data_IF_792555672243
#
_entry.id   IF_792555672243
#
_cell.length_a   1.000
_cell.length_b   1.000
_cell.length_c   1.000
_cell.angle_alpha   90.00
_cell.angle_beta   90.00
_cell.angle_gamma   90.00
#
_symmetry.space_group_name_H-M   'P 1'
#
loop_
_entity.id
_entity.type
_entity.pdbx_description
1 polymer ?
#
# COMPACT_ATOMS: atom_id res chain seq x y z
N UNK A 1 40.33 -1.83 -51.34
CA UNK A 1 40.49 -1.76 -50.05
C UNK A 1 39.79 -2.04 -48.86
N UNK A 2 40.26 -2.89 -48.34
CA UNK A 2 38.71 -4.11 -47.34
C UNK A 2 39.56 -2.99 -46.10
N UNK A 3 38.78 -2.85 -44.58
CA UNK A 3 39.33 -2.62 -43.94
C UNK A 3 38.49 -3.83 -42.79
N UNK A 4 39.62 -4.57 -42.07
CA UNK A 4 39.38 -5.60 -40.81
C UNK A 4 38.98 -4.97 -39.86
N UNK A 5 37.96 -5.36 -39.07
CA UNK A 5 37.83 -5.11 -37.72
C UNK A 5 38.69 -5.94 -36.76
N UNK A 6 39.06 -5.40 -36.25
CA UNK A 6 40.47 -6.32 -34.96
C UNK A 6 38.79 -6.56 -34.12
N UNK A 7 38.83 -7.90 -33.79
CA UNK A 7 38.45 -8.10 -32.59
C UNK A 7 39.59 -8.26 -31.27
N UNK A 8 39.25 -7.61 -29.94
CA UNK A 8 39.90 -8.35 -29.06
C UNK A 8 39.91 -9.67 -28.88
N UNK A 9 41.07 -10.20 -28.67
CA UNK A 9 40.88 -11.66 -27.60
C UNK A 9 41.47 -11.40 -26.39
N UNK A 10 40.31 -11.38 -25.25
CA UNK A 10 40.94 -11.60 -24.21
C UNK A 10 40.58 -13.10 -23.72
N UNK A 11 41.40 -13.44 -22.51
CA UNK A 11 41.49 -15.10 -22.24
C UNK A 11 40.08 -15.47 -21.12
N UNK A 12 39.27 -16.71 -21.26
CA UNK A 12 38.11 -16.93 -20.88
C UNK A 12 38.17 -17.10 -19.14
N UNK A 13 39.39 -16.92 -18.80
CA UNK A 13 39.39 -16.93 -17.52
C UNK A 13 39.02 -15.40 -16.51
N UNK A 14 39.35 -14.54 -17.02
CA UNK A 14 38.81 -13.68 -16.16
C UNK A 14 37.95 -12.38 -16.85
N UNK A 15 36.48 -13.44 -16.87
CA UNK A 15 35.47 -12.62 -17.68
C UNK A 15 34.64 -12.84 -16.18
N UNK A 16 35.08 -14.23 -15.72
CA UNK A 16 33.75 -14.64 -14.57
C UNK A 16 33.78 -13.86 -13.16
N UNK A 17 35.13 -12.92 -13.04
CA UNK A 17 35.54 -12.31 -11.85
C UNK A 17 34.30 -10.90 -11.48
N UNK A 18 34.69 -10.33 -13.18
CA UNK A 18 33.55 -9.06 -13.27
C UNK A 18 32.24 -9.10 -13.21
N UNK A 19 31.49 -10.06 -13.73
CA UNK A 19 30.33 -10.47 -14.05
C UNK A 19 29.15 -10.62 -12.19
N UNK A 20 30.39 -11.07 -10.87
CA UNK A 20 29.86 -11.12 -9.58
C UNK A 20 30.04 -10.01 -8.81
N UNK A 21 30.41 -8.85 -9.59
CA UNK A 21 30.46 -7.02 -8.94
C UNK A 21 29.45 -6.92 -9.60
N UNK A 22 27.67 -7.03 -10.16
CA UNK A 22 27.10 -6.14 -10.31
C UNK A 22 25.72 -6.87 -9.88
N UNK A 23 25.69 -7.56 -8.68
CA UNK A 23 24.70 -7.63 -7.98
C UNK A 23 24.32 -6.59 -6.87
N UNK A 24 24.22 -5.63 -7.40
CA UNK A 24 23.74 -4.40 -6.71
C UNK A 24 22.17 -5.05 -6.20
N UNK A 25 22.67 -5.58 -4.76
CA UNK A 25 21.52 -5.83 -3.99
C UNK A 25 20.59 -4.48 -3.74
N UNK A 26 19.30 -4.60 -4.16
CA UNK A 26 18.50 -3.72 -3.96
C UNK A 26 18.25 -3.46 -2.39
N UNK A 27 18.39 -2.07 -1.80
CA UNK A 27 17.88 -2.10 -0.48
C UNK A 27 16.84 -2.38 -0.29
N UNK A 28 15.95 -3.26 0.30
CA UNK A 28 14.89 -3.80 0.55
C UNK A 28 14.68 -2.12 1.39
N UNK A 29 13.05 -2.29 0.57
CA UNK A 29 12.67 -1.05 0.50
C UNK A 29 12.20 -1.16 2.49
N UNK A 30 12.61 -0.23 2.81
CA UNK A 30 12.55 -0.52 4.63
C UNK A 30 11.10 0.54 4.38
N UNK A 31 10.20 -0.20 5.02
CA UNK A 31 8.77 0.35 4.91
C UNK A 31 8.71 2.11 5.68
N UNK A 32 8.76 2.70 5.02
CA UNK A 32 8.53 4.45 5.32
C UNK A 32 7.51 4.17 6.24
N UNK A 33 6.43 3.98 6.18
CA UNK A 33 5.39 3.99 7.02
C UNK A 33 5.90 3.51 7.94
N UNK A 34 6.61 2.36 8.42
CA UNK A 34 6.49 2.07 10.04
C UNK A 34 7.67 3.03 10.54
N UNK A 35 7.89 4.38 9.91
CA UNK A 35 8.46 5.27 10.69
C UNK A 35 7.44 6.68 11.44
N UNK A 36 6.13 6.30 10.74
CA UNK A 36 5.64 7.46 11.40
C UNK A 36 4.44 7.65 12.99
N UNK A 37 4.76 8.33 13.18
CA UNK A 37 4.00 8.64 14.70
C UNK A 37 2.89 9.28 14.47
N UNK A 38 2.08 8.51 15.64
CA UNK A 38 0.59 9.33 15.69
C UNK A 38 0.14 10.13 17.29
N UNK A 39 -0.24 11.14 16.98
CA UNK A 39 -1.06 12.01 17.79
C UNK A 39 -1.98 10.76 19.02
N UNK A 40 -2.34 10.83 19.85
CA UNK A 40 -2.97 10.24 20.92
C UNK A 40 -2.37 9.15 21.22
N UNK A 41 -1.23 8.46 20.93
CA UNK A 41 -0.93 6.97 20.80
C UNK A 41 -1.29 6.38 19.89
N UNK A 42 -1.68 6.57 18.79
CA UNK A 42 -2.49 5.72 18.34
C UNK A 42 -1.58 4.56 17.19
N UNK A 43 -1.90 3.33 17.24
CA UNK A 43 -1.28 2.47 16.77
C UNK A 43 -2.29 1.35 15.45
N UNK A 44 -1.07 0.88 14.42
CA UNK A 44 -2.26 -0.01 13.38
C UNK A 44 -1.78 -1.47 12.73
N UNK A 45 -2.35 -1.97 12.72
CA UNK A 45 -1.50 -3.73 12.35
C UNK A 45 -0.89 -3.72 11.36
N UNK A 46 -1.16 -2.81 10.27
CA UNK A 46 -0.60 -2.51 8.99
C UNK A 46 0.04 -1.21 8.67
N UNK A 47 0.59 -1.31 7.34
CA UNK A 47 1.28 -0.03 7.03
C UNK A 47 1.92 -0.43 5.57
N UNK A 48 1.38 0.76 4.91
CA UNK A 48 1.88 0.20 3.48
C UNK A 48 2.73 1.89 2.75
N UNK A 49 3.70 2.02 2.10
CA UNK A 49 4.29 3.05 1.66
C UNK A 49 3.20 2.68 0.23
N UNK A 50 2.60 3.71 -0.08
CA UNK A 50 1.89 4.17 -1.02
C UNK A 50 2.50 4.39 -2.71
N UNK A 51 2.49 3.65 -4.23
CA UNK A 51 3.37 4.39 -4.79
C UNK A 51 3.91 5.75 -5.10
N UNK A 52 2.96 6.58 -4.79
CA UNK A 52 2.79 7.66 -5.76
C UNK A 52 2.46 8.68 -4.33
N UNK A 53 3.17 10.45 -4.97
CA UNK A 53 2.54 11.38 -3.97
C UNK A 53 2.94 11.48 -2.62
N UNK A 54 3.99 10.33 -2.16
CA UNK A 54 4.62 10.33 -1.05
C UNK A 54 3.83 9.98 -0.01
N UNK A 55 3.05 9.15 0.10
CA UNK A 55 1.94 8.80 0.57
C UNK A 55 1.76 7.33 1.43
N UNK A 56 1.03 7.70 2.93
CA UNK A 56 1.20 6.72 3.58
C UNK A 56 0.12 5.65 3.85
N UNK A 57 -0.44 4.41 4.22
CA UNK A 57 -1.66 3.98 4.64
C UNK A 57 -1.49 3.13 5.91
N UNK A 58 -2.09 3.25 6.98
CA UNK A 58 -1.80 2.62 8.01
C UNK A 58 -3.67 1.93 8.64
N UNK A 59 -3.73 0.61 9.03
CA UNK A 59 -5.05 0.92 9.18
C UNK A 59 -4.61 -0.57 10.07
N UNK A 60 -5.92 -0.58 10.67
CA UNK A 60 -6.34 -2.05 11.61
C UNK A 60 -7.69 -2.29 11.00
N UNK A 61 -8.31 -3.56 10.46
CA UNK A 61 -9.31 -4.29 10.58
C UNK A 61 -10.03 -4.77 11.79
N UNK A 62 -11.15 -4.93 11.61
CA UNK A 62 -11.57 -5.49 12.65
C UNK A 62 -13.03 -6.43 11.67
N UNK A 63 -13.31 -7.89 11.73
CA UNK A 63 -14.11 -8.49 10.90
C UNK A 63 -15.57 -8.54 11.62
N UNK A 64 -15.18 -8.73 12.71
CA UNK A 64 -16.41 -8.80 13.61
C UNK A 64 -17.48 -7.90 13.86
N UNK A 65 -16.85 -6.35 13.43
CA UNK A 65 -17.63 -5.69 13.22
C UNK A 65 -17.32 -4.76 11.73
N UNK A 66 -16.94 -5.48 10.99
CA UNK A 66 -16.71 -4.94 9.42
C UNK A 66 -16.23 -3.22 9.47
N UNK A 67 -15.11 -2.86 10.43
CA UNK A 67 -14.81 -1.73 11.13
C UNK A 67 -12.81 -1.70 10.61
N UNK A 68 -13.30 -0.75 9.53
CA UNK A 68 -11.51 -0.40 9.26
C UNK A 68 -10.99 1.02 9.51
N UNK A 69 -10.26 0.38 10.77
CA UNK A 69 -9.70 2.05 11.80
C UNK A 69 -8.45 2.38 10.87
N UNK A 70 -8.14 3.53 10.37
CA UNK A 70 -7.12 4.25 9.45
C UNK A 70 -6.73 5.39 9.71
N UNK A 71 -5.11 5.45 9.46
CA UNK A 71 -4.45 7.11 9.20
C UNK A 71 -4.03 6.82 7.94
N UNK A 72 -4.43 8.22 6.65
CA UNK A 72 -3.55 8.32 5.73
C UNK A 72 -2.88 9.45 6.17
N UNK A 73 -1.73 9.55 5.55
CA UNK A 73 -1.13 10.42 5.56
C UNK A 73 -0.07 10.94 4.60
N UNK A 74 -0.26 12.70 3.67
CA UNK A 74 0.67 12.89 2.37
C UNK A 74 0.97 13.84 3.27
N UNK A 75 1.77 14.41 2.17
CA UNK A 75 2.05 15.74 1.91
C UNK A 75 0.91 16.29 0.96
N UNK A 76 0.67 17.77 1.39
CA UNK A 76 -0.30 18.40 0.37
C UNK A 76 0.66 18.88 -0.61
N UNK A 77 -0.13 19.24 -1.91
CA UNK A 77 0.72 20.03 -3.27
C UNK A 77 1.59 21.12 -2.93
N UNK A 78 0.73 21.97 -1.95
CA UNK A 78 1.43 23.44 -1.31
C UNK A 78 0.82 23.06 0.26
N UNK A 79 1.53 24.15 0.46
CA UNK A 79 1.22 24.68 2.09
C UNK A 79 -0.39 25.38 2.63
N UNK A 80 -1.25 25.93 1.35
CA UNK A 80 -2.80 25.59 1.51
C UNK A 80 -3.20 24.72 0.80
N UNK A 81 -2.50 23.54 0.46
CA UNK A 81 -2.86 22.42 -0.29
C UNK A 81 -3.98 21.40 0.86
N UNK A 82 -4.25 20.87 0.21
CA UNK A 82 -5.43 19.26 0.87
C UNK A 82 -5.03 17.59 0.52
N UNK A 83 -5.00 17.04 1.27
CA UNK A 83 -4.78 15.51 1.04
C UNK A 83 -6.42 15.02 1.26
N UNK A 84 -6.23 13.96 0.59
CA UNK A 84 -7.48 12.97 0.09
C UNK A 84 -7.37 11.67 0.08
N UNK A 85 -8.10 10.57 0.78
CA UNK A 85 -7.90 9.18 0.61
C UNK A 85 -9.53 8.99 0.60
N UNK A 86 -10.10 7.90 -0.24
CA UNK A 86 -11.02 7.76 -0.66
C UNK A 86 -11.36 5.51 -0.86
N UNK A 87 -12.37 4.79 -0.25
CA UNK A 87 -12.67 3.92 -0.77
C UNK A 87 -13.74 3.84 -1.87
N UNK A 88 -13.52 3.21 -3.22
CA UNK A 88 -14.55 3.04 -4.00
C UNK A 88 -14.94 1.90 -4.08
N UNK A 89 -16.51 1.53 -4.03
CA UNK A 89 -17.26 0.48 -3.71
C UNK A 89 -18.12 -0.24 -5.26
N UNK A 90 -17.66 0.80 -6.30
CA UNK A 90 -17.94 0.42 -7.46
C UNK A 90 -17.03 0.80 -8.85
N UNK A 91 -15.89 1.17 -8.58
CA UNK A 91 -15.22 1.72 -10.09
C UNK A 91 -13.37 1.37 -9.12
N UNK A 92 -12.20 2.05 -9.67
CA UNK A 92 -11.10 2.41 -9.24
C UNK A 92 -10.61 3.42 -9.84
N UNK A 93 -11.56 4.22 -9.81
CA UNK A 93 -11.08 5.95 -10.11
C UNK A 93 -11.92 6.75 -9.04
N UNK A 94 -11.80 8.23 -9.65
CA UNK A 94 -12.12 9.12 -8.86
C UNK A 94 -13.94 9.10 -8.88
N UNK A 95 -14.83 8.62 -9.90
CA UNK A 95 -15.89 8.75 -10.19
C UNK A 95 -16.01 7.40 -9.00
N UNK A 96 -17.30 7.66 -8.19
CA UNK A 96 -17.80 6.51 -7.63
C UNK A 96 -16.93 6.09 -5.98
N UNK A 97 -16.12 7.14 -5.62
CA UNK A 97 -14.97 7.47 -4.41
C UNK A 97 -16.31 8.17 -3.24
N UNK A 98 -15.82 7.48 -2.44
CA UNK A 98 -16.22 8.02 -0.90
C UNK A 98 -15.22 8.32 -0.55
N UNK A 99 -14.84 9.77 -0.34
CA UNK A 99 -13.26 10.34 -0.08
C UNK A 99 -13.76 10.98 1.36
N UNK A 100 -12.34 11.13 2.07
CA UNK A 100 -12.43 11.80 3.24
C UNK A 100 -11.18 12.81 2.73
N UNK A 101 -11.59 13.94 3.02
CA UNK A 101 -10.35 14.98 2.55
C UNK A 101 -10.19 16.39 3.56
N UNK A 102 -8.52 16.24 4.14
CA UNK A 102 -8.27 16.95 4.88
C UNK A 102 -7.39 18.17 4.21
N UNK A 103 -7.60 19.29 4.89
CA UNK A 103 -7.06 20.65 4.73
C UNK A 103 -6.81 21.43 6.01
N UNK A 104 -6.58 22.60 5.53
CA UNK A 104 -6.36 23.84 7.14
C UNK A 104 -7.25 24.52 6.47
N UNK A 105 -8.16 24.62 8.12
CA UNK A 105 -9.55 25.50 7.96
C UNK A 105 -9.47 26.92 8.46
N UNK A 106 -10.32 27.88 7.89
CA UNK A 106 -9.77 29.38 7.78
C UNK A 106 -9.61 29.46 9.21
N UNK A 107 -9.44 29.00 10.33
CA UNK A 107 -9.35 29.14 11.81
C UNK A 107 -7.82 28.86 12.04
N UNK A 108 -6.90 28.36 10.98
CA UNK A 108 -6.06 27.96 10.87
C UNK A 108 -5.85 26.60 11.45
N UNK A 109 -6.69 26.00 12.02
CA UNK A 109 -6.79 24.40 12.16
C UNK A 109 -7.27 23.94 10.86
N UNK A 110 -6.82 22.38 11.79
CA UNK A 110 -6.91 21.10 10.71
C UNK A 110 -8.19 20.39 10.61
N UNK A 111 -9.12 20.55 9.33
CA UNK A 111 -10.59 19.95 8.79
C UNK A 111 -10.74 18.47 8.45
N UNK A 112 -11.37 18.12 8.65
CA UNK A 112 -12.33 16.98 7.65
C UNK A 112 -13.04 16.98 7.05
N UNK A 113 -13.48 16.32 6.02
CA UNK A 113 -14.49 16.40 5.44
C UNK A 113 -14.74 15.48 4.74
N UNK A 114 -16.16 15.06 4.29
CA UNK A 114 -16.31 14.14 3.19
C UNK A 114 -17.07 14.24 2.08
N UNK A 115 -16.71 13.57 0.70
CA UNK A 115 -16.81 13.85 -0.26
C UNK A 115 -17.66 12.43 -1.06
N UNK A 116 -18.96 12.45 -1.70
CA UNK A 116 -19.37 11.53 -2.44
C UNK A 116 -18.86 12.34 -4.01
N UNK A 117 -17.96 11.53 -4.32
CA UNK A 117 -17.11 11.31 -6.40
C UNK A 117 -18.04 11.03 -7.12
N UNK A 118 -19.66 11.75 -7.47
CA UNK A 118 -20.02 11.00 -8.63
C UNK A 118 -19.57 11.17 -10.18
N UNK A 119 -19.32 12.26 -10.23
CA UNK A 119 -18.29 13.35 -11.29
C UNK A 119 -16.90 13.80 -11.52
N UNK A 120 -16.78 14.68 -12.04
CA UNK A 120 -15.62 15.08 -12.17
C UNK A 120 -16.18 17.11 -11.73
N UNK A 121 -17.06 17.44 -12.02
CA UNK A 121 -17.78 18.98 -11.79
C UNK A 121 -18.21 18.63 -10.39
N UNK A 122 -18.29 20.21 -9.56
CA UNK A 122 -19.26 20.24 -8.37
C UNK A 122 -18.53 19.45 -7.05
N UNK A 123 -17.65 19.64 -7.22
CA UNK A 123 -16.47 18.67 -5.81
C UNK A 123 -16.92 19.47 -4.85
N UNK A 124 -17.65 19.17 -3.83
CA UNK A 124 -18.13 19.75 -2.84
C UNK A 124 -18.51 18.83 -1.46
N UNK A 125 -18.33 19.43 -0.66
CA UNK A 125 -18.59 18.74 0.69
C UNK A 125 -19.77 18.27 0.98
N UNK A 126 -19.96 16.78 1.11
CA UNK A 126 -21.43 15.89 0.90
C UNK A 126 -21.19 14.45 1.82
N UNK A 127 -22.61 14.28 2.10
CA UNK A 127 -22.25 13.04 2.83
C UNK A 127 -22.05 11.97 2.18
N UNK A 128 -21.56 10.52 3.10
CA UNK A 128 -21.03 9.74 1.81
C UNK A 128 -21.74 8.21 2.60
N UNK A 129 -22.23 7.67 1.61
CA UNK A 129 -22.71 5.95 2.14
C UNK A 129 -22.36 5.10 2.78
N UNK A 130 -20.91 5.75 2.74
CA UNK A 130 -20.40 4.35 4.36
C UNK A 130 -20.47 5.33 4.96
N UNK A 131 -20.78 4.30 6.85
CA UNK A 131 -20.63 4.75 7.81
C UNK A 131 -19.55 5.61 8.54
N UNK A 132 -18.85 6.70 8.74
CA UNK A 132 -17.60 6.79 9.40
C UNK A 132 -18.28 7.87 10.37
N UNK A 133 -16.79 7.37 11.93
CA UNK A 133 -16.79 7.83 12.24
C UNK A 133 -15.48 8.44 13.08
N UNK A 134 -15.53 8.95 14.03
CA UNK A 134 -13.81 9.31 14.39
C UNK A 134 -12.53 9.96 13.34
N UNK A 135 -13.63 11.10 12.76
CA UNK A 135 -13.14 11.66 11.69
C UNK A 135 -12.03 13.15 12.37
N UNK A 136 -10.91 13.05 12.22
CA UNK A 136 -9.78 13.91 12.70
C UNK A 136 -8.81 14.06 11.68
N UNK A 137 -8.37 15.03 11.52
CA UNK A 137 -7.06 15.63 11.28
C UNK A 137 -6.15 16.51 11.55
N UNK A 138 -4.59 15.64 11.32
CA UNK A 138 -3.93 16.74 12.31
C UNK A 138 -2.16 16.62 11.39
N UNK A 139 -1.30 17.63 11.85
CA UNK A 139 -0.76 18.24 11.00
C UNK A 139 1.12 17.94 11.86
N UNK A 140 2.10 17.30 10.92
CA UNK A 140 3.55 17.20 11.59
C UNK A 140 4.65 16.93 10.72
N UNK A 141 5.00 18.53 10.47
CA UNK A 141 5.72 18.89 9.46
C UNK A 141 5.33 19.54 8.57
N UNK A 142 5.07 18.97 7.30
CA UNK A 142 4.82 18.96 6.09
C UNK A 142 3.60 18.31 5.65
N UNK A 143 3.66 16.93 6.63
CA UNK A 143 2.53 15.63 6.20
C UNK A 143 1.28 16.19 7.07
N UNK A 144 -0.06 16.25 6.25
CA UNK A 144 -1.27 15.72 6.79
C UNK A 144 -1.66 14.75 7.00
N UNK A 145 -2.55 14.35 7.68
CA UNK A 145 -3.16 12.78 8.79
C UNK A 145 -4.38 13.34 8.59
N UNK A 146 -4.76 11.97 8.09
CA UNK A 146 -6.86 11.68 7.93
C UNK A 146 -6.69 10.78 9.09
N UNK A 147 -7.50 10.52 10.03
CA UNK A 147 -7.72 9.60 11.27
C UNK A 147 -9.67 9.36 10.67
N UNK A 148 -9.61 8.44 10.98
CA UNK A 148 -11.33 7.49 10.48
C UNK A 148 -11.35 6.20 10.97
N UNK A 149 -12.41 5.80 11.44
CA UNK A 149 -13.10 4.72 11.31
C UNK A 149 -14.02 4.37 10.36
N UNK A 150 -14.03 4.09 9.24
CA UNK A 150 -15.20 3.64 7.98
C UNK A 150 -15.60 1.61 8.35
N UNK A 151 -17.09 2.11 8.33
CA UNK A 151 -17.72 0.81 7.90
C UNK A 151 -17.42 0.15 6.43
N UNK A 152 -16.64 -0.55 6.65
CA UNK A 152 -17.08 -1.34 4.86
C UNK A 152 -18.17 -2.62 4.74
N UNK A 153 -18.81 -2.39 3.75
CA UNK A 153 -19.59 -3.50 3.70
C UNK A 153 -19.21 -4.87 3.99
N UNK A 154 -20.27 -5.95 4.46
CA UNK A 154 -19.62 -7.29 5.08
C UNK A 154 -19.28 -7.79 3.84
N UNK A 155 -19.19 -8.90 4.22
CA UNK A 155 -18.35 -9.69 3.29
C UNK A 155 -17.07 -9.47 2.43
N UNK A 156 -16.46 -8.18 2.59
CA UNK A 156 -15.40 -7.62 1.32
C UNK A 156 -13.88 -8.52 2.11
N UNK A 157 -13.08 -9.12 1.69
CA UNK A 157 -11.81 -9.34 1.62
C UNK A 157 -10.79 -8.04 1.56
N UNK A 158 -11.16 -7.47 0.30
CA UNK A 158 -10.93 -5.98 -0.19
C UNK A 158 -11.50 -4.83 -0.73
N UNK A 159 -11.04 -3.87 -1.02
CA UNK A 159 -12.00 -3.03 -1.73
C UNK A 159 -11.19 -1.89 -2.53
N UNK A 160 -11.37 -1.46 -3.48
CA UNK A 160 -10.27 -0.67 -4.03
C UNK A 160 -10.40 0.93 -3.23
N UNK A 161 -9.08 1.24 -2.98
CA UNK A 161 -9.02 3.11 -3.04
C UNK A 161 -8.41 3.33 -3.87
N UNK A 162 -8.50 4.85 -3.56
CA UNK A 162 -7.76 6.16 -4.18
C UNK A 162 -7.19 7.15 -3.62
N UNK A 163 -5.96 7.94 -3.87
CA UNK A 163 -5.78 8.63 -2.97
C UNK A 163 -5.17 10.30 -3.79
N UNK A 164 -5.45 11.26 -2.97
CA UNK A 164 -4.88 12.69 -4.12
C UNK A 164 -4.38 13.28 -2.80
N UNK A 165 -3.32 14.52 -3.74
CA UNK A 165 -3.06 15.33 -3.22
C UNK A 165 -3.37 16.67 -3.90
N UNK A 166 -3.86 18.31 -3.60
CA UNK A 166 -4.30 19.31 -4.04
C UNK A 166 -3.68 20.50 -3.78
N UNK A 167 -3.73 21.64 -4.10
CA UNK A 167 -2.60 22.61 -4.20
C UNK A 167 -2.87 24.00 -3.81
N UNK A 168 -5.30 23.91 -3.26
CA UNK A 168 -5.45 24.60 -3.23
C UNK A 168 -7.02 24.69 -2.68
N UNK A 169 -7.72 25.15 -1.90
CA UNK A 169 -9.08 25.22 -1.01
C UNK A 169 -9.99 26.70 -1.77
N UNK A 170 -10.90 26.57 -1.68
CA UNK A 170 -12.01 28.04 -1.76
C UNK A 170 -12.87 27.70 -0.61
N UNK A 171 -12.96 28.11 0.14
CA UNK A 171 -13.50 27.43 1.38
C UNK A 171 -13.16 26.47 1.64
N UNK A 172 -14.48 25.81 1.86
CA UNK A 172 -14.32 23.85 2.18
C UNK A 172 -14.13 23.00 0.40
N UNK A 173 -14.11 23.85 -0.73
CA UNK A 173 -14.04 23.30 -2.10
C UNK A 173 -12.62 23.12 -2.09
N UNK A 174 -12.28 22.17 -2.67
CA UNK A 174 -10.81 21.35 -3.17
C UNK A 174 -10.81 22.14 -4.67
N UNK A 175 -9.69 22.88 -4.76
CA UNK A 175 -9.16 22.77 -5.99
C UNK A 175 -8.65 21.61 -6.50
N UNK A 176 -8.73 21.86 -8.49
CA UNK A 176 -8.46 20.34 -8.84
C UNK A 176 -6.83 20.12 -8.24
N UNK A 177 -6.91 19.16 -8.62
CA UNK A 177 -6.05 17.92 -8.42
C UNK A 177 -4.85 18.45 -9.63
N UNK A 178 -3.90 17.98 -9.73
CA UNK A 178 -2.52 17.77 -10.99
C UNK A 178 -3.14 16.78 -11.83
N UNK A 179 -3.23 16.49 -13.02
CA UNK A 179 -4.12 16.01 -13.73
C UNK A 179 -2.67 15.07 -14.37
N UNK A 180 -1.10 14.65 -13.50
CA UNK A 180 -0.14 14.16 -14.08
C UNK A 180 -0.40 12.46 -13.83
N UNK A 181 0.69 11.72 -13.79
CA UNK A 181 1.16 10.75 -14.12
C UNK A 181 0.73 10.06 -12.59
N UNK A 182 1.43 10.64 -11.77
CA UNK A 182 1.68 10.44 -10.21
C UNK A 182 -0.01 10.54 -9.53
N UNK A 183 -0.98 11.52 -9.86
CA UNK A 183 -2.29 11.22 -9.23
C UNK A 183 -2.70 10.70 -10.01
N UNK A 184 -3.31 10.49 -11.64
CA UNK A 184 -4.02 9.61 -12.39
C UNK A 184 -3.30 8.03 -11.62
N UNK A 185 -2.57 7.49 -11.28
CA UNK A 185 -2.03 6.22 -10.84
C UNK A 185 -2.34 6.07 -9.28
N UNK A 186 -2.30 7.45 -8.93
CA UNK A 186 -2.79 6.71 -7.48
C UNK A 186 -4.21 6.23 -7.07
N UNK A 187 -3.97 4.90 -7.03
CA UNK A 187 -5.44 3.82 -7.20
C UNK A 187 -4.70 2.46 -6.64
N UNK A 188 -5.37 2.01 -5.98
CA UNK A 188 -4.97 0.48 -5.64
C UNK A 188 -6.15 0.00 -5.15
N UNK A 189 -5.85 -1.37 -4.69
CA UNK A 189 -6.64 -2.80 -4.11
C UNK A 189 -6.39 -2.57 -2.83
N UNK A 190 -6.91 -2.21 -1.11
CA UNK A 190 -6.66 -2.49 -0.40
C UNK A 190 -7.25 -4.22 0.40
N UNK A 191 -6.14 -4.73 0.64
CA UNK A 191 -6.87 -6.08 1.38
C UNK A 191 -6.72 -5.14 2.74
N UNK A 192 -7.90 -5.81 3.16
CA UNK A 192 -8.82 -5.69 4.46
C UNK A 192 -7.85 -6.21 5.55
N UNK A 193 -7.61 -7.43 5.60
CA UNK A 193 -7.06 -8.70 5.90
C UNK A 193 -5.61 -8.66 5.61
N UNK A 194 -4.51 -8.43 5.58
CA UNK A 194 -3.36 -9.20 5.08
C UNK A 194 -2.99 -10.46 5.42
N UNK A 195 -2.84 -11.27 4.91
CA UNK A 195 -2.12 -12.55 4.74
C UNK A 195 -1.09 -12.39 5.93
N UNK A 196 -1.04 -12.48 7.20
CA UNK A 196 0.52 -12.68 7.95
C UNK A 196 1.17 -13.32 6.96
N UNK A 197 2.27 -12.97 6.41
CA UNK A 197 3.10 -14.36 5.43
C UNK A 197 3.71 -15.04 7.04
N UNK A 198 3.38 -15.89 7.23
CA UNK A 198 3.68 -17.29 7.92
C UNK A 198 5.30 -17.53 6.86
N UNK A 199 6.00 -16.56 7.34
CA UNK A 199 7.17 -17.26 6.66
C UNK A 199 7.52 -18.97 7.62
N UNK A 200 6.67 -20.30 7.35
CA UNK A 200 7.18 -21.31 7.11
C UNK A 200 8.63 -21.23 7.08
N UNK A 201 9.02 -21.19 8.23
CA UNK A 201 10.54 -21.86 8.49
C UNK A 201 10.88 -23.26 7.82
N UNK A 202 11.35 -23.20 7.02
CA UNK A 202 11.10 -24.83 6.11
C UNK A 202 11.70 -25.14 7.15
N UNK A 203 11.43 -26.32 7.62
CA UNK A 203 12.31 -27.16 8.56
C UNK A 203 12.98 -28.36 7.64
N UNK A 204 14.19 -27.96 8.10
CA UNK A 204 15.40 -28.23 7.04
C UNK A 204 14.85 -29.79 7.08
N UNK A 205 14.00 -30.55 6.19
CA UNK A 205 13.89 -31.49 5.98
C UNK A 205 15.57 -32.50 5.54
N UNK A 206 16.66 -32.79 6.31
CA UNK A 206 17.83 -33.45 5.78
C UNK A 206 17.21 -34.85 4.81
N UNK A 207 17.68 -34.58 3.47
CA UNK A 207 17.36 -36.13 2.72
C UNK A 207 18.53 -35.75 2.19
N UNK A 208 19.59 -37.23 2.80
CA UNK A 208 20.38 -37.67 2.31
C UNK A 208 19.81 -39.58 2.38
N UNK A 209 19.29 -39.95 1.11
CA UNK A 209 19.95 -40.88 0.49
C UNK A 209 20.61 -42.07 0.90
N UNK A 210 19.86 -43.34 0.78
CA UNK A 210 20.41 -45.03 0.99
C UNK A 210 19.43 -45.48 0.27
N UNK A 211 20.12 -45.98 -1.40
CA UNK A 211 19.70 -46.87 -1.77
C UNK A 211 20.04 -48.23 -1.86
N UNK A 212 19.71 -48.92 -1.60
CA UNK A 212 19.75 -50.54 -2.20
C UNK A 212 18.78 -51.48 -1.97
N UNK A 213 18.43 -51.83 -3.37
CA UNK A 213 17.66 -53.21 -3.49
C UNK A 213 17.93 -54.47 -3.22
N UNK A 214 17.54 -55.61 -2.59
CA UNK A 214 17.49 -57.13 -2.47
C UNK A 214 16.46 -57.58 -2.21
N UNK A 215 15.77 -58.73 -2.89
CA UNK A 215 14.66 -59.44 -2.30
C UNK A 215 15.14 -60.68 -1.10
N UNK A 216 14.43 -61.40 -1.10
CA UNK A 216 14.45 -62.27 -0.39
C UNK A 216 13.84 -62.41 1.14
N UNK A 217 13.00 -63.00 1.32
CA UNK A 217 11.97 -63.98 2.02
C UNK A 217 12.17 -63.98 3.16
N UNK A 218 11.06 -64.47 4.16
CA UNK A 218 10.65 -64.93 5.41
C UNK A 218 9.00 -65.80 5.27
N UNK A 219 9.44 -66.85 5.76
CA UNK A 219 7.84 -67.81 5.79
C UNK A 219 7.07 -67.33 7.12
N UNK A 220 5.53 -67.40 6.44
CA UNK A 220 4.80 -67.56 7.66
C UNK A 220 4.15 -68.66 7.58
N UNK A 221 4.95 -69.29 8.88
CA UNK A 221 4.14 -70.79 10.03
C UNK A 221 2.90 -71.07 10.44
N UNK A 222 1.84 -71.18 9.29
CA UNK A 222 0.59 -71.48 10.26
C UNK A 222 0.62 -72.79 10.94
N UNK A 223 -0.32 -72.59 12.20
CA UNK A 223 -0.95 -73.78 12.86
C UNK A 223 -0.82 -75.41 12.89
N UNK A 224 -0.52 -75.89 13.80
CA UNK A 224 -0.56 -77.08 13.95
C UNK A 224 -0.40 -77.31 15.64
#
# INVERSE_FOLDING_TARGET
MESSCLHPRFPPTLAFLFFLLFCKATPGSSQQCLSQTFPKGRSFDHCEDLPQLGAFLHWSFRPSNSSLNLAFVAPPATPSGWVAWALNPVGQGMIGAQALLAFRGADGGMAVETFNLSGYNSVQPSPISMEVSGLEADVSGRLMMIFATVHVPSRKTSINHVWQVGGSMVGSKPGVHRLERPNLSSKGRLELQSAKMIFSAGTAGSLDRENSISATDAPIRMKH
#
